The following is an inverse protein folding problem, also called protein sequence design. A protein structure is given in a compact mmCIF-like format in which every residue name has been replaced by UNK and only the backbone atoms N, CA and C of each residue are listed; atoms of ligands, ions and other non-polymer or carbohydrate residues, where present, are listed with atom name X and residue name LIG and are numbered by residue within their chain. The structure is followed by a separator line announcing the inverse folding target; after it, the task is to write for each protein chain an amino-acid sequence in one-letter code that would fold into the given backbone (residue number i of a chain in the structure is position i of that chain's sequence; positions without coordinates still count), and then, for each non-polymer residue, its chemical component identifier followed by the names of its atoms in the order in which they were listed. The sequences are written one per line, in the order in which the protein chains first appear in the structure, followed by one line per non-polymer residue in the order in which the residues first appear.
data_IF_242697530847
#
_entry.id   IF_242697530847
#
_cell.length_a   1.000
_cell.length_b   1.000
_cell.length_c   1.000
_cell.angle_alpha   90.00
_cell.angle_beta   90.00
_cell.angle_gamma   90.00
#
_symmetry.space_group_name_H-M   'P 1'
#
loop_
_entity.id
_entity.type
_entity.pdbx_description
1 polymer ?
#
# COMPACT_ATOMS: atom_id res chain seq x y z
N UNK A 1 -1.26 5.33 15.30
CA UNK A 1 0.08 4.97 13.99
C UNK A 1 1.47 5.22 14.94
N UNK A 2 1.97 5.62 15.62
CA UNK A 2 2.93 6.19 16.40
C UNK A 2 3.63 4.60 17.59
N UNK A 3 3.03 3.40 17.53
CA UNK A 3 2.84 2.15 17.73
C UNK A 3 3.90 1.37 18.00
N UNK A 4 4.12 1.69 16.62
CA UNK A 4 4.69 0.59 15.74
C UNK A 4 6.78 0.66 15.41
N UNK A 5 6.49 2.04 15.39
CA UNK A 5 7.75 2.75 15.27
C UNK A 5 8.68 2.54 16.64
N UNK A 6 8.34 2.53 18.14
CA UNK A 6 9.22 2.53 18.91
C UNK A 6 9.04 0.66 19.43
N UNK A 7 8.42 -0.07 19.25
CA UNK A 7 8.75 -1.10 19.10
C UNK A 7 9.43 -1.98 17.88
N UNK A 8 9.06 -1.57 16.56
CA UNK A 8 10.70 -1.92 15.76
C UNK A 8 12.28 -1.50 16.19
N UNK A 9 12.09 0.17 16.36
CA UNK A 9 13.46 0.51 17.70
C UNK A 9 14.04 -0.34 18.59
N UNK A 10 13.00 -0.72 19.45
CA UNK A 10 13.65 -1.64 20.57
C UNK A 10 14.33 -2.88 20.04
N UNK A 11 13.42 -3.54 19.22
CA UNK A 11 14.54 -4.73 19.11
C UNK A 11 14.92 -4.87 17.66
N UNK A 12 14.90 -3.48 16.62
CA UNK A 12 16.43 -3.26 16.45
C UNK A 12 17.82 -3.16 16.96
N UNK A 13 17.31 -2.42 18.12
CA UNK A 13 18.72 -2.20 19.52
C UNK A 13 18.96 -2.97 20.17
N UNK A 14 17.76 -4.22 20.50
CA UNK A 14 18.68 -5.34 20.65
C UNK A 14 18.99 -6.50 20.44
N UNK A 15 18.82 -6.23 18.79
CA UNK A 15 19.68 -7.45 17.91
C UNK A 15 21.31 -6.69 18.08
N UNK A 16 21.00 -5.31 17.75
CA UNK A 16 22.41 -4.45 17.50
C UNK A 16 23.14 -4.47 18.83
N UNK A 17 23.05 -4.40 20.29
CA UNK A 17 23.46 -4.66 21.40
C UNK A 17 24.06 -6.30 21.58
N UNK A 18 23.22 -7.04 21.60
CA UNK A 18 23.77 -8.65 21.55
C UNK A 18 24.36 -8.83 20.51
N UNK A 19 24.67 -8.27 19.05
CA UNK A 19 25.33 -8.52 18.35
C UNK A 19 26.81 -7.98 18.38
N UNK A 20 26.99 -7.13 19.15
CA UNK A 20 27.63 -6.41 19.95
C UNK A 20 28.82 -6.29 20.97
N UNK A 21 28.32 -7.24 21.70
CA UNK A 21 28.26 -8.15 22.92
C UNK A 21 29.16 -9.43 22.56
N UNK A 22 28.73 -9.94 21.47
CA UNK A 22 29.04 -11.22 20.78
C UNK A 22 30.34 -10.71 20.14
N UNK A 23 30.24 -10.17 19.01
CA UNK A 23 31.55 -9.97 18.37
C UNK A 23 32.60 -9.49 19.92
N UNK A 24 32.33 -8.66 20.17
CA UNK A 24 33.41 -8.24 21.24
C UNK A 24 34.03 -9.00 22.17
N UNK A 25 33.06 -10.15 22.69
CA UNK A 25 33.40 -10.87 23.42
C UNK A 25 34.56 -12.24 22.33
N UNK A 26 34.12 -12.29 21.09
CA UNK A 26 35.04 -12.94 19.85
C UNK A 26 36.30 -12.24 19.72
N UNK A 27 36.34 -10.88 19.63
CA UNK A 27 37.66 -10.03 19.52
C UNK A 27 38.52 -10.36 20.70
N UNK A 28 37.68 -10.60 21.71
CA UNK A 28 38.73 -10.79 23.06
C UNK A 28 39.20 -12.53 22.72
N UNK A 29 38.43 -13.19 22.78
CA UNK A 29 38.75 -14.68 22.15
C UNK A 29 40.18 -14.42 21.43
N UNK A 30 40.16 -13.68 20.16
CA UNK A 30 41.52 -13.96 18.87
C UNK A 30 42.62 -13.02 19.99
N UNK A 31 42.38 -12.00 20.83
CA UNK A 31 43.49 -11.48 21.40
C UNK A 31 43.61 -12.28 22.64
N UNK A 32 43.40 -12.58 23.18
CA UNK A 32 43.51 -13.80 23.71
C UNK A 32 45.03 -14.96 23.70
N UNK A 33 44.06 -15.84 22.17
CA UNK A 33 44.87 -16.46 21.85
C UNK A 33 45.52 -15.65 20.49
N UNK A 34 45.89 -14.84 20.42
CA UNK A 34 46.93 -14.26 19.46
C UNK A 34 48.29 -13.55 20.45
N UNK A 35 47.67 -13.53 21.60
CA UNK A 35 48.79 -12.92 23.12
C UNK A 35 49.72 -14.56 23.28
N UNK A 36 49.09 -15.50 23.10
CA UNK A 36 49.67 -16.66 23.45
C UNK A 36 50.82 -17.18 23.63
N UNK A 37 52.01 -17.51 23.62
CA UNK A 37 52.99 -18.09 23.47
C UNK A 37 52.73 -19.87 23.36
N UNK A 38 52.25 -20.21 21.73
CA UNK A 38 52.34 -21.22 21.70
C UNK A 38 53.34 -22.59 21.38
N UNK A 39 54.36 -21.91 22.36
CA UNK A 39 55.29 -23.49 21.93
C UNK A 39 55.69 -23.69 23.70
N UNK A 40 54.60 -23.15 25.01
CA UNK A 40 55.19 -23.56 26.19
C UNK A 40 53.84 -23.91 26.90
N UNK A 41 53.35 -24.98 26.75
CA UNK A 41 52.30 -25.77 27.23
C UNK A 41 51.65 -25.55 28.91
N UNK A 42 52.68 -25.09 29.75
CA UNK A 42 51.89 -24.28 30.54
C UNK A 42 51.21 -23.00 30.69
N UNK A 43 51.54 -22.50 30.03
CA UNK A 43 50.57 -21.04 30.04
C UNK A 43 49.54 -21.12 29.44
N UNK A 44 48.96 -21.87 28.88
CA UNK A 44 47.57 -22.25 29.00
C UNK A 44 46.55 -22.20 29.33
N UNK A 45 45.56 -20.60 29.94
CA UNK A 45 44.60 -20.52 30.48
C UNK A 45 43.03 -20.68 29.51
N UNK A 46 42.95 -21.89 29.81
CA UNK A 46 42.03 -22.77 29.25
C UNK A 46 40.27 -22.64 29.53
N UNK A 47 40.30 -22.20 30.87
CA UNK A 47 39.07 -21.53 31.74
C UNK A 47 38.63 -20.53 30.59
N UNK A 48 39.31 -19.41 31.00
CA UNK A 48 39.06 -18.40 30.42
C UNK A 48 38.94 -18.43 28.57
N UNK A 49 39.29 -19.09 27.87
CA UNK A 49 38.86 -19.03 26.40
C UNK A 49 37.44 -19.83 26.41
N UNK A 50 37.35 -21.27 27.48
CA UNK A 50 36.16 -21.77 27.52
C UNK A 50 35.34 -20.28 28.00
N UNK A 51 35.46 -19.98 29.04
CA UNK A 51 34.41 -18.71 29.44
C UNK A 51 33.87 -17.86 27.98
N UNK A 52 34.95 -17.54 27.13
CA UNK A 52 34.86 -16.33 25.82
C UNK A 52 34.03 -17.44 25.00
N UNK A 53 34.15 -18.66 24.96
CA UNK A 53 33.17 -19.04 24.22
C UNK A 53 31.75 -19.55 24.32
N UNK A 54 31.78 -20.16 25.77
CA UNK A 54 29.99 -20.37 25.99
C UNK A 54 29.77 -18.87 26.07
N UNK A 55 29.77 -17.33 26.43
CA UNK A 55 29.71 -16.14 26.81
C UNK A 55 29.33 -15.40 25.03
N UNK A 56 30.27 -16.09 24.56
CA UNK A 56 29.61 -15.35 22.35
C UNK A 56 28.95 -16.44 22.09
N UNK A 57 28.62 -17.95 22.40
CA UNK A 57 27.36 -18.47 22.33
C UNK A 57 26.26 -17.82 22.31
N UNK A 58 25.94 -17.79 24.02
CA UNK A 58 24.78 -17.43 24.18
C UNK A 58 24.24 -15.93 23.95
N UNK A 59 25.22 -14.80 23.83
CA UNK A 59 25.20 -13.43 23.11
C UNK A 59 24.74 -13.35 21.87
N UNK A 60 24.93 -14.47 21.25
CA UNK A 60 24.59 -15.11 19.37
C UNK A 60 23.18 -15.88 19.44
N UNK A 61 23.00 -16.45 20.39
CA UNK A 61 22.16 -17.01 20.44
C UNK A 61 21.08 -16.25 21.16
N UNK A 62 21.27 -15.24 21.76
CA UNK A 62 19.86 -14.17 22.29
C UNK A 62 19.67 -13.72 21.00
N UNK A 63 21.11 -13.28 20.49
CA UNK A 63 20.55 -12.75 19.19
C UNK A 63 19.62 -13.47 18.37
N UNK A 64 19.40 -14.24 18.22
CA UNK A 64 18.68 -15.20 16.96
C UNK A 64 17.40 -15.31 17.71
N UNK A 65 17.27 -15.75 18.68
CA UNK A 65 16.07 -15.34 19.32
C UNK A 65 14.98 -14.10 19.20
N UNK A 66 15.57 -13.13 19.36
CA UNK A 66 15.30 -11.53 19.07
C UNK A 66 14.88 -11.43 17.73
N UNK A 67 15.95 -11.86 16.93
CA UNK A 67 15.56 -11.71 15.11
C UNK A 67 14.66 -12.85 15.00
N UNK A 68 13.85 -13.50 15.37
CA UNK A 68 13.11 -14.72 15.44
C UNK A 68 11.66 -13.89 15.59
N UNK A 69 11.89 -13.01 16.84
CA UNK A 69 10.56 -12.19 17.45
C UNK A 69 10.24 -11.12 16.85
N UNK A 70 11.73 -10.35 15.89
CA UNK A 70 11.23 -9.54 14.41
C UNK A 70 10.72 -10.13 13.48
N UNK A 71 11.12 -11.19 12.77
CA UNK A 71 10.47 -11.43 11.65
C UNK A 71 9.06 -12.32 12.05
N UNK A 72 8.52 -12.79 12.89
CA UNK A 72 6.86 -13.30 13.62
C UNK A 72 6.35 -11.65 13.33
N UNK A 73 7.13 -10.60 13.76
CA UNK A 73 6.20 -8.90 13.94
C UNK A 73 5.90 -8.67 12.35
N UNK A 74 7.15 -8.86 11.41
CA UNK A 74 7.02 -8.92 10.42
C UNK A 74 6.16 -9.62 9.43
N UNK A 75 5.57 -10.27 9.86
CA UNK A 75 4.94 -11.51 8.97
C UNK A 75 3.71 -11.42 9.84
N UNK A 76 3.30 -11.00 10.79
CA UNK A 76 1.97 -10.08 11.23
C UNK A 76 1.59 -8.97 10.60
N UNK A 77 2.96 -7.87 10.44
CA UNK A 77 2.53 -6.89 9.54
C UNK A 77 2.15 -7.03 8.20
N UNK A 78 3.21 -7.55 7.52
CA UNK A 78 2.40 -8.19 6.44
C UNK A 78 1.50 -8.91 6.30
N UNK A 79 0.78 -9.59 6.98
CA UNK A 79 -0.42 -10.12 7.00
C UNK A 79 -2.01 -9.19 7.28
N UNK A 80 -1.19 -8.05 8.23
CA UNK A 80 -2.42 -6.94 8.52
C UNK A 80 -2.30 -5.88 7.25
N UNK A 81 -1.80 -5.55 6.39
CA UNK A 81 -1.54 -4.83 5.29
C UNK A 81 -2.04 -5.50 4.21
N UNK A 82 -1.99 -7.11 4.10
CA UNK A 82 -1.83 -7.64 3.05
C UNK A 82 -3.79 -7.59 3.23
N UNK A 83 -4.46 -8.06 4.39
CA UNK A 83 -5.82 -7.78 4.93
C UNK A 83 -6.43 -6.06 4.44
N UNK A 84 -5.48 -4.94 4.64
CA UNK A 84 -6.30 -3.82 4.59
C UNK A 84 -5.81 -3.83 3.53
N UNK A 85 -4.85 -3.97 2.38
CA UNK A 85 -4.96 -3.75 0.95
C UNK A 85 -6.49 -4.61 0.36
N UNK A 86 -6.38 -6.17 0.61
CA UNK A 86 -7.96 -6.29 0.10
C UNK A 86 -9.07 -5.71 0.33
N UNK A 87 -9.36 -5.19 1.49
CA UNK A 87 -9.97 -4.01 1.76
C UNK A 87 -10.28 -2.75 1.04
N UNK A 88 -9.09 -2.50 0.87
CA UNK A 88 -9.47 -1.11 -0.02
C UNK A 88 -9.53 -1.30 -1.05
N UNK A 89 -8.66 -2.60 -2.22
CA UNK A 89 -9.29 -2.67 -3.30
C UNK A 89 -10.95 -3.44 -3.54
N UNK A 90 -11.72 -3.47 -2.67
CA UNK A 90 -12.73 -3.91 -2.42
C UNK A 90 -13.71 -2.63 -2.63
N UNK A 91 -13.56 -1.78 -1.61
CA UNK A 91 -13.93 -0.17 -1.55
C UNK A 91 -14.15 0.54 -2.67
N UNK A 92 -12.87 0.30 -3.36
CA UNK A 92 -12.32 0.70 -4.64
C UNK A 92 -12.86 0.23 -5.94
N UNK A 93 -13.45 -0.82 -5.69
CA UNK A 93 -13.78 -1.53 -7.02
C UNK A 93 -15.90 -1.54 -6.97
N UNK A 94 -16.11 -1.21 -5.54
CA UNK A 94 -17.62 -0.86 -5.29
C UNK A 94 -17.83 0.90 -5.80
N UNK A 95 -17.10 1.54 -5.20
CA UNK A 95 -17.01 2.65 -5.95
C UNK A 95 -17.32 2.98 -7.46
N UNK A 96 -16.51 2.46 -8.11
CA UNK A 96 -16.19 2.47 -9.59
C UNK A 96 -17.73 1.86 -9.86
N UNK A 97 -18.36 1.00 -9.59
CA UNK A 97 -19.22 0.50 -9.99
C UNK A 97 -20.64 1.55 -9.72
N UNK A 98 -20.24 2.10 -8.74
CA UNK A 98 -21.26 3.18 -8.33
C UNK A 98 -21.11 4.19 -9.21
N UNK A 99 -20.05 4.89 -9.54
CA UNK A 99 -19.51 5.57 -10.09
C UNK A 99 -20.49 5.46 -11.71
N UNK A 100 -20.24 4.12 -12.25
CA UNK A 100 -20.85 4.00 -13.82
C UNK A 100 -22.01 3.96 -13.67
N UNK A 101 -22.87 3.46 -12.11
CA UNK A 101 -24.50 3.15 -12.26
C UNK A 101 -24.85 4.65 -12.11
N UNK A 102 -24.15 5.81 -11.86
CA UNK A 102 -24.17 7.55 -12.03
C UNK A 102 -24.24 7.69 -13.18
N UNK A 103 -23.05 7.72 -13.71
CA UNK A 103 -22.95 8.10 -14.93
C UNK A 103 -23.98 7.69 -16.22
N UNK A 104 -24.46 6.42 -15.74
CA UNK A 104 -25.80 6.16 -16.47
C UNK A 104 -27.10 6.71 -16.28
N UNK A 105 -27.37 6.98 -15.10
CA UNK A 105 -28.41 7.85 -14.38
C UNK A 105 -28.31 9.45 -14.99
N UNK A 106 -27.21 10.04 -15.15
CA UNK A 106 -26.95 11.39 -15.44
C UNK A 106 -27.11 11.38 -16.86
N UNK A 107 -27.24 10.57 -17.77
CA UNK A 107 -27.01 10.32 -19.08
C UNK A 107 -28.45 10.57 -19.37
N UNK A 108 -29.72 9.27 -18.86
CA UNK A 108 -30.89 9.06 -18.39
C UNK A 108 -31.46 10.90 -18.27
N UNK A 109 -31.08 10.98 -17.17
CA UNK A 109 -31.38 12.57 -17.00
C UNK A 109 -31.35 13.67 -17.35
N UNK A 110 -30.26 13.56 -18.03
CA UNK A 110 -29.76 14.54 -19.32
C UNK A 110 -30.66 14.60 -20.89
N UNK A 111 -30.92 13.55 -20.77
CA UNK A 111 -31.56 13.29 -22.56
C UNK A 111 -32.92 13.36 -22.21
N UNK A 112 -33.64 13.16 -20.59
CA UNK A 112 -35.32 13.51 -20.42
C UNK A 112 -34.70 15.00 -20.05
N UNK A 113 -33.78 15.62 -19.81
CA UNK A 113 -34.01 17.20 -19.57
C UNK A 113 -33.85 17.89 -20.80
N UNK A 114 -32.97 17.65 -21.72
CA UNK A 114 -32.92 17.88 -23.38
C UNK A 114 -34.73 17.81 -23.97
N UNK A 115 -35.57 16.66 -24.26
CA UNK A 115 -36.44 15.94 -24.56
C UNK A 115 -37.33 16.78 -23.61
N UNK A 116 -37.37 17.88 -22.99
CA UNK A 116 -38.41 18.40 -21.74
C UNK A 116 -37.90 20.17 -22.55
N UNK A 117 -36.78 20.45 -22.56
CA UNK A 117 -36.09 21.63 -22.72
C UNK A 117 -37.13 22.04 -24.57
N UNK A 118 -36.77 20.77 -25.54
CA UNK A 118 -37.19 21.08 -26.80
C UNK A 118 -39.11 21.40 -26.56
N UNK A 119 -39.68 20.40 -25.83
CA UNK A 119 -40.96 20.19 -25.85
C UNK A 119 -41.34 21.72 -25.18
N UNK A 120 -40.56 22.46 -24.01
CA UNK A 120 -41.16 23.81 -23.45
C UNK A 120 -40.95 24.66 -24.55
N UNK A 121 -39.97 24.76 -25.81
CA UNK A 121 -39.92 25.63 -26.49
C UNK A 121 -40.80 25.84 -27.69
N UNK A 122 -41.25 24.26 -28.17
CA UNK A 122 -42.54 23.97 -28.58
C UNK A 122 -43.68 24.77 -28.16
N UNK A 123 -43.85 24.41 -26.73
CA UNK A 123 -45.13 24.93 -26.05
C UNK A 123 -45.00 26.54 -26.02
N UNK A 124 -43.72 27.11 -25.97
CA UNK A 124 -43.98 28.77 -25.48
C UNK A 124 -44.29 29.20 -27.21
N UNK A 125 -43.35 28.71 -28.45
CA UNK A 125 -43.80 28.92 -29.64
C UNK A 125 -45.48 28.96 -29.83
N UNK A 126 -45.98 27.71 -29.52
CA UNK A 126 -47.39 27.74 -30.03
C UNK A 126 -48.28 28.65 -29.03
N UNK A 127 -47.88 28.80 -27.48
CA UNK A 127 -48.58 29.72 -26.85
C UNK A 127 -48.49 31.58 -27.57
N UNK A 128 -46.95 31.57 -27.78
CA UNK A 128 -46.62 33.00 -28.41
C UNK A 128 -47.98 33.52 -29.80
N UNK A 129 -47.59 32.50 -30.71
CA UNK A 129 -48.76 32.43 -31.76
C UNK A 129 -50.15 32.72 -31.86
N UNK A 130 -50.80 31.95 -30.46
CA UNK A 130 -52.01 32.04 -30.61
C UNK A 130 -52.28 33.15 -29.13
N UNK A 131 -51.55 33.58 -28.52
CA UNK A 131 -51.95 34.72 -28.11
C UNK A 131 -51.47 36.31 -29.02
N UNK A 132 -50.91 35.94 -30.42
CA UNK A 132 -51.21 37.09 -31.49
C UNK A 132 -51.95 36.90 -32.22
N UNK A 133 -52.88 35.46 -32.76
CA UNK A 133 -53.86 35.32 -33.21
C UNK A 133 -55.23 35.65 -32.35
N UNK A 134 -54.88 35.72 -31.23
CA UNK A 134 -56.02 35.88 -30.21
C UNK A 134 -56.44 38.07 -29.98
N UNK A 135 -55.34 38.46 -29.82
CA UNK A 135 -54.98 39.52 -29.80
C UNK A 135 -55.22 40.01 -31.12
N UNK A 136 -55.02 39.49 -32.83
CA UNK A 136 -55.79 39.85 -33.97
C UNK A 136 -57.22 39.88 -34.23
N UNK A 137 -58.07 38.91 -33.24
CA UNK A 137 -59.24 38.74 -33.53
C UNK A 137 -59.79 39.68 -32.16
N UNK A 138 -58.99 39.82 -31.53
CA UNK A 138 -59.51 40.93 -30.63
C UNK A 138 -59.62 42.48 -31.13
N UNK A 139 -59.16 42.24 -31.94
CA UNK A 139 -58.84 43.71 -32.74
C UNK A 139 -59.78 44.13 -34.42
N UNK A 140 -60.25 42.48 -34.26
CA UNK A 140 -61.08 42.25 -35.71
C UNK A 140 -62.70 41.66 -35.80
N UNK A 141 -63.79 42.48 -35.20
CA UNK A 141 -65.01 41.87 -35.24
C UNK A 141 -65.19 41.38 -37.22
N UNK A 142 -65.72 40.19 -36.98
CA UNK A 142 -66.28 39.70 -38.40
C UNK A 142 -65.07 39.90 -39.82
N UNK A 143 -64.86 38.55 -40.05
CA UNK A 143 -65.22 37.76 -41.33
C UNK A 143 -64.44 36.58 -41.51
N UNK A 144 -65.06 35.07 -41.59
CA UNK A 144 -64.85 34.16 -42.69
C UNK A 144 -63.64 33.22 -42.52
N UNK A 145 -63.66 32.02 -42.71
CA UNK A 145 -63.44 30.99 -43.39
C UNK A 145 -61.62 30.25 -43.14
N UNK A 146 -62.12 28.74 -42.64
CA UNK A 146 -61.03 28.19 -42.45
C UNK A 146 -60.67 27.42 -43.75
N UNK A 147 -58.64 27.38 -43.46
CA UNK A 147 -58.20 26.59 -44.56
C UNK A 147 -57.62 25.59 -43.70
N UNK A 148 -58.07 24.70 -43.97
CA UNK A 148 -57.77 23.29 -43.00
C UNK A 148 -56.31 22.85 -43.94
N UNK A 149 -55.02 22.58 -43.67
CA UNK A 149 -53.85 21.49 -44.12
C UNK A 149 -52.90 21.75 -43.17
N UNK A 150 -52.54 20.85 -42.41
CA UNK A 150 -51.11 19.72 -42.56
C UNK A 150 -51.89 18.53 -41.37
N UNK A 151 -51.19 17.38 -42.01
CA UNK A 151 -50.78 16.31 -41.72
C UNK A 151 -49.31 16.63 -40.83
N UNK A 152 -48.93 16.11 -39.94
CA UNK A 152 -48.50 14.75 -40.08
C UNK A 152 -48.48 13.88 -38.40
N UNK A 153 -48.39 12.67 -38.34
CA UNK A 153 -47.93 11.61 -37.60
C UNK A 153 -46.62 12.17 -36.31
N UNK A 154 -47.13 11.93 -35.05
CA UNK A 154 -45.98 12.06 -33.94
C UNK A 154 -46.16 11.10 -33.04
N UNK A 155 -45.24 10.55 -32.79
CA UNK A 155 -45.06 8.83 -31.67
C UNK A 155 -44.78 9.38 -30.54
N UNK A 156 -45.77 9.07 -29.07
CA UNK A 156 -45.39 8.58 -27.69
C UNK A 156 -44.52 9.13 -26.92
N UNK A 157 -44.70 10.05 -26.41
CA UNK A 157 -45.22 10.65 -24.96
C UNK A 157 -46.20 10.79 -24.33
N UNK A 158 -46.37 10.27 -23.09
CA UNK A 158 -47.61 10.93 -22.47
C UNK A 158 -48.05 12.43 -22.60
N UNK A 159 -47.46 12.90 -22.95
CA UNK A 159 -47.50 14.99 -23.44
C UNK A 159 -47.88 15.27 -24.32
N UNK A 160 -48.25 14.95 -25.70
CA UNK A 160 -48.57 15.15 -26.70
C UNK A 160 -50.23 14.96 -26.83
N UNK A 161 -51.42 16.13 -25.56
CA UNK A 161 -52.59 15.75 -25.63
C UNK A 161 -52.82 17.68 -25.98
N UNK A 162 -52.37 18.04 -26.03
CA UNK A 162 -52.58 19.62 -25.53
C UNK A 162 -51.71 20.48 -26.90
N UNK A 163 -51.06 19.93 -27.79
CA UNK A 163 -50.87 20.42 -29.30
C UNK A 163 -51.90 19.99 -30.25
N UNK A 164 -52.61 19.25 -30.02
CA UNK A 164 -53.93 19.30 -31.13
C UNK A 164 -54.64 19.84 -30.41
N UNK A 165 -55.04 20.59 -29.03
CA UNK A 165 -56.48 21.13 -28.68
C UNK A 165 -56.09 22.78 -29.03
N UNK A 166 -54.56 23.09 -28.34
CA UNK A 166 -54.42 24.62 -29.08
C UNK A 166 -54.54 24.64 -30.48
N UNK A 167 -54.18 23.57 -31.55
CA UNK A 167 -53.83 24.45 -32.86
C UNK A 167 -55.37 23.85 -33.45
N UNK A 168 -56.61 23.26 -32.61
CA UNK A 168 -57.73 23.42 -33.32
C UNK A 168 -58.37 24.65 -32.49
N UNK A 169 -58.02 25.25 -31.38
CA UNK A 169 -58.55 26.25 -30.78
C UNK A 169 -58.31 27.49 -31.91
N UNK A 170 -57.04 27.46 -32.70
CA UNK A 170 -56.74 28.52 -33.62
C UNK A 170 -56.96 28.67 -35.09
N UNK A 171 -57.89 27.31 -35.29
CA UNK A 171 -57.75 27.09 -36.58
C UNK A 171 -59.45 26.93 -36.99
N UNK A 172 -60.25 26.58 -36.16
CA UNK A 172 -61.63 27.13 -36.06
C UNK A 172 -62.53 28.23 -35.51
N UNK A 173 -63.51 28.71 -36.25
CA UNK A 173 -64.18 29.88 -35.70
C UNK A 173 -65.15 29.35 -34.79
N UNK A 174 -63.94 29.66 -33.11
CA UNK A 174 -64.57 28.94 -31.81
C UNK A 174 -64.93 30.27 -31.26
N UNK A 175 -65.63 30.88 -30.37
CA UNK A 175 -65.69 31.68 -29.42
C UNK A 175 -64.71 32.43 -28.76
N UNK A 176 -64.45 33.83 -28.98
CA UNK A 176 -63.42 34.59 -28.45
C UNK A 176 -63.06 33.37 -26.50
N UNK A 177 -64.07 33.85 -26.27
CA UNK A 177 -64.28 32.84 -24.63
C UNK A 177 -63.40 31.80 -24.54
N UNK A 178 -63.54 30.82 -25.45
CA UNK A 178 -62.93 29.19 -25.47
C UNK A 178 -61.47 29.92 -26.40
N UNK A 179 -61.36 30.65 -26.89
CA UNK A 179 -59.89 31.01 -27.05
C UNK A 179 -59.01 31.44 -25.65
N UNK A 180 -59.58 32.09 -25.25
CA UNK A 180 -59.20 32.85 -23.79
C UNK A 180 -58.54 30.99 -22.85
N UNK A 181 -59.73 30.56 -22.86
CA UNK A 181 -59.59 29.91 -22.20
C UNK A 181 -58.67 28.42 -22.62
N UNK A 182 -58.38 28.01 -23.84
CA UNK A 182 -57.29 27.69 -24.46
C UNK A 182 -55.65 28.37 -24.03
N UNK A 183 -55.78 29.55 -24.15
CA UNK A 183 -54.45 30.71 -24.22
C UNK A 183 -54.36 30.25 -22.50
N UNK A 184 -55.61 30.23 -21.41
CA UNK A 184 -54.96 29.98 -20.47
C UNK A 184 -54.50 28.30 -19.67
N UNK A 185 -55.06 27.53 -20.57
CA UNK A 185 -55.00 26.06 -19.85
C UNK A 185 -53.45 26.00 -20.64
N UNK A 186 -52.87 26.59 -21.64
CA UNK A 186 -51.60 26.69 -22.42
C UNK A 186 -50.41 27.16 -21.29
N UNK A 187 -50.79 28.67 -20.68
CA UNK A 187 -49.98 29.04 -19.61
C UNK A 187 -49.86 28.07 -18.68
N UNK A 188 -50.48 27.33 -17.74
CA UNK A 188 -50.82 26.31 -16.64
C UNK A 188 -49.41 25.47 -17.54
N UNK A 189 -49.87 24.31 -18.58
CA UNK A 189 -48.98 23.64 -19.11
C UNK A 189 -47.70 24.08 -19.12
N UNK A 190 -47.30 25.03 -19.58
CA UNK A 190 -46.24 25.84 -19.82
C UNK A 190 -45.48 25.72 -18.31
N UNK A 191 -46.06 26.44 -17.73
CA UNK A 191 -45.31 26.57 -16.23
C UNK A 191 -45.33 25.10 -15.56
N UNK A 192 -45.98 24.46 -15.91
CA UNK A 192 -45.85 22.63 -15.85
C UNK A 192 -44.50 22.05 -16.36
N UNK A 193 -44.42 22.58 -17.48
CA UNK A 193 -43.23 21.82 -18.53
C UNK A 193 -41.66 22.82 -17.93
N UNK A 194 -42.20 24.17 -17.67
CA UNK A 194 -41.05 24.84 -16.86
C UNK A 194 -40.37 23.88 -15.63
N UNK A 195 -41.35 23.77 -14.80
CA UNK A 195 -41.70 22.68 -13.02
C UNK A 195 -40.49 21.84 -13.59
N UNK A 196 -40.48 21.12 -14.67
CA UNK A 196 -40.03 19.62 -14.93
C UNK A 196 -38.57 20.13 -15.63
N UNK A 197 -38.26 20.81 -16.40
CA UNK A 197 -36.98 21.04 -17.12
C UNK A 197 -36.54 21.48 -16.06
N UNK A 198 -36.78 22.57 -15.00
CA UNK A 198 -36.23 22.87 -13.42
C UNK A 198 -36.10 21.48 -12.55
N UNK A 199 -36.85 20.58 -12.23
CA UNK A 199 -36.53 18.72 -11.94
C UNK A 199 -35.47 18.57 -12.66
N UNK A 200 -35.25 18.39 -13.83
CA UNK A 200 -34.27 17.62 -14.71
C UNK A 200 -33.27 18.16 -14.07
N UNK A 201 -32.91 19.67 -14.29
CA UNK A 201 -31.60 20.32 -14.45
C UNK A 201 -31.45 20.09 -12.88
N UNK A 202 -31.71 20.31 -11.82
CA UNK A 202 -31.71 19.97 -10.45
C UNK A 202 -31.10 18.46 -10.05
N UNK A 203 -31.49 17.62 -10.95
CA UNK A 203 -31.13 16.30 -10.83
C UNK A 203 -29.99 16.36 -11.64
N UNK A 204 -29.48 16.56 -12.68
CA UNK A 204 -28.26 16.59 -13.55
C UNK A 204 -27.35 16.65 -12.93
N UNK A 205 -27.46 18.09 -11.91
CA UNK A 205 -26.65 18.96 -11.47
C UNK A 205 -26.23 17.99 -9.98
N UNK A 206 -27.46 17.43 -9.26
CA UNK A 206 -26.87 16.69 -8.02
C UNK A 206 -26.11 15.23 -8.61
N UNK A 207 -26.51 14.55 -10.13
CA UNK A 207 -25.37 13.68 -10.10
C UNK A 207 -24.32 13.96 -10.78
N UNK A 208 -23.92 15.12 -11.03
CA UNK A 208 -22.75 15.32 -11.58
C UNK A 208 -21.88 15.96 -10.70
N UNK A 209 -22.55 16.07 -9.23
CA UNK A 209 -21.93 16.50 -7.92
C UNK A 209 -21.56 15.28 -7.37
N UNK A 210 -22.60 14.16 -7.36
CA UNK A 210 -22.38 12.53 -6.74
C UNK A 210 -21.10 12.07 -7.92
N UNK A 211 -21.07 12.25 -8.75
CA UNK A 211 -20.10 11.77 -9.96
C UNK A 211 -18.62 12.71 -9.36
N UNK A 212 -18.37 13.66 -9.26
CA UNK A 212 -17.57 14.38 -9.25
C UNK A 212 -16.52 13.88 -7.81
N UNK A 213 -18.04 13.72 -6.64
CA UNK A 213 -17.36 12.87 -5.35
C UNK A 213 -16.77 11.49 -5.33
N UNK A 214 -17.34 10.80 -6.01
CA UNK A 214 -17.21 9.29 -6.40
C UNK A 214 -15.89 9.17 -6.79
N UNK A 215 -15.82 10.13 -8.04
CA UNK A 215 -14.29 10.36 -8.62
C UNK A 215 -12.90 10.86 -7.60
N UNK A 216 -13.35 11.60 -6.51
CA UNK A 216 -12.47 12.09 -5.38
C UNK A 216 -12.34 10.62 -4.95
N UNK A 217 -13.47 9.99 -3.62
CA UNK A 217 -13.12 8.90 -3.17
C UNK A 217 -12.41 8.01 -3.78
N UNK A 218 -12.67 7.90 -5.47
CA UNK A 218 -11.41 6.56 -5.74
C UNK A 218 -10.22 7.14 -6.19
N UNK A 219 -9.45 8.15 -6.23
CA UNK A 219 -8.65 9.00 -6.07
C UNK A 219 -8.01 8.76 -4.75
N UNK A 220 -8.54 9.15 -3.75
CA UNK A 220 -8.48 9.28 -2.46
C UNK A 220 -8.01 7.19 -2.06
N UNK A 221 -8.79 6.47 -2.46
CA UNK A 221 -8.36 5.05 -2.40
C UNK A 221 -7.44 5.01 -3.07
N UNK A 222 -7.16 5.11 -4.18
CA UNK A 222 -6.24 4.08 -4.97
C UNK A 222 -4.90 5.33 -4.44
N UNK A 223 -4.40 6.30 -3.87
CA UNK A 223 -3.47 6.87 -2.92
C UNK A 223 -3.04 5.97 -1.91
N UNK A 224 -4.21 5.31 -1.29
CA UNK A 224 -3.99 4.37 0.18
C UNK A 224 -4.01 3.17 -0.30
N UNK A 225 -3.87 2.88 -1.62
CA UNK A 225 -3.51 1.40 -2.16
C UNK A 225 -2.40 0.95 -2.35
N UNK A 226 -1.65 2.51 -2.96
CA UNK A 226 -0.06 2.67 -3.47
C UNK A 226 0.38 2.80 -2.09
N UNK A 227 -0.06 3.49 -1.07
CA UNK A 227 0.92 3.73 0.35
C UNK A 227 0.97 2.34 0.84
N UNK A 228 -0.13 1.79 0.49
CA UNK A 228 0.18 0.49 1.67
C UNK A 228 0.60 -0.85 0.91
N UNK A 229 0.81 -0.57 -0.24
CA UNK A 229 1.68 -1.27 -1.23
C UNK A 229 3.37 -1.19 -1.05
N UNK A 230 3.80 0.08 -1.27
CA UNK A 230 4.63 0.73 -0.25
C UNK A 230 5.38 -0.33 0.57
N UNK A 231 4.12 -0.18 1.77
CA UNK A 231 4.67 -0.47 3.33
C UNK A 231 4.81 -1.88 2.62
N UNK A 232 4.54 -2.91 1.97
CA UNK A 232 4.33 -4.15 2.07
C UNK A 232 5.54 -4.43 1.23
N UNK A 233 5.61 -3.67 0.31
CA UNK A 233 7.26 -3.67 -0.21
C UNK A 233 8.43 -3.51 0.84
N UNK A 234 8.22 -2.86 1.40
CA UNK A 234 9.69 -2.53 3.11
C UNK A 234 9.55 -3.21 3.91
N UNK A 235 8.32 -3.75 4.25
CA UNK A 235 8.65 -4.61 5.02
C UNK A 235 8.95 -5.87 4.84
N UNK A 236 8.47 -6.23 2.99
CA UNK A 236 9.32 -7.88 2.69
C UNK A 236 10.79 -7.28 2.40
N UNK A 237 11.30 -6.34 1.94
CA UNK A 237 12.80 -6.01 1.70
C UNK A 237 12.98 -6.49 3.37
N UNK A 238 12.56 -5.64 4.40
CA UNK A 238 13.40 -6.12 5.77
C UNK A 238 13.27 -7.75 6.58
N UNK A 239 12.20 -8.38 6.02
CA UNK A 239 12.17 -9.84 6.49
C UNK A 239 12.78 -10.47 5.71
N UNK A 240 13.27 -10.42 4.48
CA UNK A 240 14.37 -11.14 3.44
C UNK A 240 15.85 -10.73 4.23
N UNK A 241 15.96 -9.59 4.58
CA UNK A 241 17.53 -9.29 4.73
C UNK A 241 17.66 -9.92 6.23
N UNK A 242 16.61 -9.69 6.67
CA UNK A 242 16.27 -10.40 8.62
C UNK A 242 16.89 -11.38 8.66
N UNK A 243 16.17 -12.41 7.68
CA UNK A 243 15.94 -13.85 7.63
C UNK A 243 17.14 -14.47 7.13
N UNK A 244 17.72 -13.87 5.97
CA UNK A 244 18.81 -14.51 5.44
C UNK A 244 20.41 -14.10 7.32
N UNK A 245 20.30 -12.73 7.69
CA UNK A 245 20.78 -12.91 9.05
C UNK A 245 20.77 -13.80 10.20
N UNK A 246 18.76 -14.13 10.24
CA UNK A 246 19.31 -15.02 11.13
C UNK A 246 19.50 -16.63 11.12
N UNK A 247 19.58 -17.01 9.43
CA UNK A 247 20.33 -17.86 8.69
C UNK A 247 21.83 -18.14 9.50
N UNK A 248 22.55 -17.00 9.35
CA UNK A 248 23.59 -17.00 9.15
C UNK A 248 24.28 -16.92 10.68
N UNK A 249 23.48 -16.68 11.44
CA UNK A 249 23.45 -16.77 13.39
C UNK A 249 23.56 -17.79 13.23
N UNK A 250 22.49 -18.37 13.45
CA UNK A 250 22.37 -19.87 13.46
C UNK A 250 23.32 -20.72 13.23
N UNK A 251 24.00 -20.56 11.93
CA UNK A 251 25.23 -21.41 11.51
C UNK A 251 26.38 -21.10 12.73
N UNK A 252 26.33 -19.52 13.09
CA UNK A 252 27.44 -19.22 13.61
C UNK A 252 27.38 -20.56 15.23
N UNK A 253 26.13 -19.55 16.11
CA UNK A 253 26.03 -20.61 16.76
C UNK A 253 25.98 -21.94 16.89
N UNK A 254 25.32 -22.66 16.22
CA UNK A 254 25.83 -24.29 15.97
C UNK A 254 27.51 -24.31 15.74
N UNK A 255 28.14 -23.61 15.30
CA UNK A 255 29.21 -24.47 15.12
C UNK A 255 30.30 -23.90 16.28
N UNK A 256 29.87 -22.82 17.47
CA UNK A 256 30.38 -22.16 18.54
C UNK A 256 30.01 -23.26 19.47
N UNK A 257 28.64 -24.08 19.48
CA UNK A 257 28.52 -25.18 20.37
C UNK A 257 29.29 -26.48 20.14
N UNK A 258 29.67 -26.84 18.56
CA UNK A 258 30.01 -27.62 17.99
C UNK A 258 31.48 -27.47 18.96
N UNK A 259 32.53 -26.44 18.98
CA UNK A 259 33.33 -26.20 19.52
C UNK A 259 33.86 -26.11 21.30
N UNK A 260 32.58 -25.93 22.11
CA UNK A 260 32.26 -25.80 23.23
C UNK A 260 32.55 -27.37 23.43
N UNK A 261 31.44 -28.07 22.67
CA UNK A 261 31.63 -29.38 22.83
C UNK A 261 32.79 -30.49 22.45
N UNK A 262 33.12 -29.98 21.61
CA UNK A 262 34.72 -30.41 21.08
C UNK A 262 35.50 -29.89 22.21
N UNK A 263 35.90 -28.92 22.79
CA UNK A 263 36.97 -28.23 23.80
C UNK A 263 36.63 -28.98 25.11
N UNK A 264 35.34 -28.75 25.30
CA UNK A 264 35.07 -30.22 26.68
C UNK A 264 35.12 -31.82 26.65
N UNK A 265 34.91 -32.21 25.40
CA UNK A 265 35.89 -33.24 25.30
C UNK A 265 37.18 -34.04 25.39
N UNK A 266 37.91 -32.95 24.70
CA UNK A 266 39.44 -32.54 25.00
C UNK A 266 40.07 -32.42 25.99
N UNK A 267 39.32 -31.63 26.83
CA UNK A 267 39.77 -31.03 28.36
C UNK A 267 39.88 -33.09 29.35
N UNK A 268 38.06 -33.44 29.09
CA UNK A 268 38.17 -34.59 29.57
C UNK A 268 39.46 -35.89 29.23
N UNK A 269 39.62 -35.67 27.78
CA UNK A 269 40.93 -36.93 27.42
C UNK A 269 42.00 -36.76 27.46
N UNK A 270 42.43 -35.32 27.56
CA UNK A 270 44.20 -34.88 27.74
C UNK A 270 44.87 -33.47 28.69
N UNK A 271 43.86 -33.07 29.27
CA UNK A 271 43.75 -31.93 30.02
C UNK A 271 44.24 -31.00 29.37
N UNK A 272 44.99 -30.58 28.34
CA UNK A 272 45.90 -29.49 27.99
C UNK A 272 46.05 -29.42 26.60
N UNK A 273 44.86 -29.71 25.38
CA UNK A 273 44.93 -29.51 24.11
C UNK A 273 43.51 -28.46 23.77
N UNK A 274 43.65 -27.52 23.09
CA UNK A 274 42.90 -27.02 22.11
C UNK A 274 43.11 -27.27 21.16
N UNK A 275 42.36 -27.90 20.15
CA UNK A 275 42.82 -28.20 18.60
C UNK A 275 42.28 -26.45 18.06
N UNK A 276 43.67 -25.82 17.67
CA UNK A 276 43.53 -24.18 17.18
C UNK A 276 43.02 -24.48 16.10
N UNK A 277 42.78 -25.46 15.39
CA UNK A 277 42.28 -25.75 13.99
C UNK A 277 40.46 -25.45 13.66
N UNK A 278 39.63 -26.24 15.09
CA UNK A 278 38.57 -25.92 15.01
C UNK A 278 38.10 -24.78 15.54
N UNK A 279 38.89 -23.83 16.51
CA UNK A 279 38.56 -22.43 16.55
C UNK A 279 39.07 -21.63 15.51
N UNK A 280 40.31 -22.04 15.02
CA UNK A 280 40.09 -21.07 13.27
C UNK A 280 39.35 -21.51 12.60
N UNK A 281 38.48 -22.61 12.26
CA UNK A 281 37.18 -22.73 11.46
C UNK A 281 35.87 -21.47 12.26
N UNK A 282 35.90 -21.91 13.02
CA UNK A 282 35.05 -21.31 13.82
C UNK A 282 35.20 -19.68 13.64
N UNK A 283 36.32 -19.24 13.88
CA UNK A 283 37.07 -17.91 13.90
C UNK A 283 36.40 -17.48 12.07
N UNK A 284 36.81 -18.46 10.86
CA UNK A 284 36.48 -18.08 9.62
C UNK A 284 35.18 -17.59 9.12
N UNK A 285 34.18 -18.83 9.84
CA UNK A 285 32.01 -18.19 9.48
C UNK A 285 32.20 -17.18 10.24
N UNK A 286 32.51 -16.92 11.58
CA UNK A 286 31.92 -15.36 12.16
C UNK A 286 32.14 -14.32 11.66
N UNK A 287 33.22 -14.48 10.85
CA UNK A 287 33.89 -13.12 9.82
C UNK A 287 33.30 -13.05 9.01
N UNK A 288 33.07 -14.51 8.04
CA UNK A 288 32.02 -14.23 7.19
C UNK A 288 30.65 -13.93 7.15
N UNK A 289 30.13 -14.52 8.55
CA UNK A 289 28.59 -13.93 9.07
C UNK A 289 28.46 -12.15 9.14
N UNK A 290 29.59 -11.96 9.99
CA UNK A 290 29.97 -10.32 10.21
C UNK A 290 30.12 -9.82 8.73
N UNK A 291 30.80 -10.00 7.89
CA UNK A 291 31.03 -9.60 6.67
C UNK A 291 29.60 -9.66 5.93
N UNK A 292 28.46 -10.21 5.98
CA UNK A 292 27.59 -10.04 5.86
C UNK A 292 26.71 -9.30 5.73
N UNK A 293 26.72 -9.17 7.61
CA UNK A 293 26.14 -7.84 8.58
C UNK A 293 26.37 -6.64 7.99
N UNK A 294 27.49 -6.16 7.56
CA UNK A 294 27.77 -4.94 7.02
C UNK A 294 27.27 -4.53 5.32
N UNK A 295 26.93 -5.60 4.93
CA UNK A 295 26.64 -5.25 3.15
C UNK A 295 25.03 -5.27 3.55
N UNK A 296 24.02 -5.40 4.45
CA UNK A 296 22.99 -5.42 4.81
C UNK A 296 22.49 -3.87 5.77
N UNK A 297 22.13 -2.90 4.60
CA UNK A 297 20.91 -1.77 5.41
C UNK A 297 20.43 -1.80 6.91
N UNK A 298 19.86 -2.69 7.26
CA UNK A 298 19.17 -3.08 8.59
C UNK A 298 20.18 -2.95 9.84
N UNK A 299 21.57 -3.38 10.05
CA UNK A 299 22.13 -2.81 10.93
C UNK A 299 23.57 -1.89 10.98
N UNK A 300 22.93 -0.65 10.28
CA UNK A 300 24.45 0.55 9.96
C UNK A 300 24.20 1.21 11.70
N UNK A 301 25.27 0.52 12.37
CA UNK A 301 25.82 1.07 13.14
C UNK A 301 27.37 1.20 13.58
N UNK A 302 28.31 2.63 13.63
CA UNK A 302 29.47 2.35 13.16
C UNK A 302 30.22 1.60 14.04
N UNK A 303 30.02 1.61 15.60
CA UNK A 303 30.64 0.77 16.42
C UNK A 303 30.30 -0.83 15.85
N UNK A 304 29.68 -1.13 16.03
CA UNK A 304 29.49 -2.50 15.04
C UNK A 304 30.64 -2.73 13.91
N UNK A 305 30.42 -1.54 13.04
CA UNK A 305 31.11 -1.36 11.73
C UNK A 305 32.73 -1.70 12.23
N UNK A 306 33.11 -0.97 13.29
CA UNK A 306 34.62 -1.21 13.43
C UNK A 306 34.61 -2.23 14.66
N UNK A 307 34.29 -2.54 14.95
CA UNK A 307 33.89 -4.21 16.07
C UNK A 307 34.15 -5.16 14.50
N UNK A 308 33.16 -5.09 13.44
CA UNK A 308 33.76 -6.15 12.80
C UNK A 308 35.05 -5.95 12.06
N UNK A 309 35.29 -5.06 12.14
CA UNK A 309 36.88 -4.76 10.90
C UNK A 309 37.59 -5.40 11.70
N UNK A 310 37.66 -4.99 13.10
CA UNK A 310 38.59 -5.28 14.02
C UNK A 310 38.99 -6.98 14.04
N UNK A 311 37.81 -7.61 14.06
CA UNK A 311 37.55 -8.87 13.68
C UNK A 311 37.93 -9.41 12.68
N UNK A 312 37.74 -8.89 11.53
CA UNK A 312 38.39 -9.19 10.12
C UNK A 312 39.79 -9.39 10.52
N UNK A 313 40.44 -8.46 10.82
CA UNK A 313 42.09 -8.26 10.88
C UNK A 313 42.90 -9.20 11.91
N UNK A 314 41.92 -9.97 12.99
CA UNK A 314 42.72 -10.44 14.18
C UNK A 314 42.24 -12.15 13.81
N UNK A 315 41.09 -12.48 12.99
CA UNK A 315 41.28 -13.73 12.15
C UNK A 315 42.62 -13.70 11.28
N UNK A 316 42.48 -12.60 10.35
CA UNK A 316 43.62 -12.84 9.23
C UNK A 316 44.92 -13.22 10.16
N UNK A 317 45.63 -12.26 11.10
CA UNK A 317 46.69 -12.58 12.04
C UNK A 317 46.81 -13.59 12.54
N UNK A 318 45.81 -14.78 12.99
CA UNK A 318 45.53 -15.91 13.57
C UNK A 318 45.80 -16.98 12.43
N UNK A 319 45.44 -16.45 11.22
CA UNK A 319 45.40 -17.28 10.09
C UNK A 319 46.58 -17.74 9.32
N UNK A 320 47.61 -16.36 9.53
CA UNK A 320 48.88 -16.31 9.33
C UNK A 320 49.81 -17.34 10.41
N UNK A 321 49.30 -16.97 11.28
CA UNK A 321 50.47 -17.84 12.20
C UNK A 321 50.12 -19.48 12.00
N UNK A 322 49.23 -19.36 12.15
CA UNK A 322 48.64 -21.40 11.61
C UNK A 322 49.62 -21.64 10.58
N UNK A 323 49.41 -21.22 9.55
CA UNK A 323 50.15 -21.47 7.90
C UNK A 323 51.54 -21.38 8.60
N UNK A 324 52.34 -20.39 9.31
CA UNK A 324 53.53 -20.49 9.61
C UNK A 324 54.26 -21.25 10.43
N UNK A 325 53.23 -21.97 10.94
CA UNK A 325 53.47 -22.95 12.16
C UNK A 325 53.13 -24.72 11.32
N UNK A 326 52.61 -24.82 10.16
CA UNK A 326 52.95 -26.10 9.35
C UNK A 326 53.92 -26.06 8.88
N UNK A 327 53.95 -24.81 8.33
CA UNK A 327 55.51 -25.09 7.35
C UNK A 327 56.67 -25.40 7.95
N UNK A 328 56.58 -24.89 9.64
CA UNK A 328 58.09 -25.32 9.92
C UNK A 328 57.69 -26.75 10.80
N UNK A 329 57.29 -27.55 10.41
CA UNK A 329 57.03 -29.10 10.63
C UNK A 329 57.24 -29.47 9.39
N UNK A 330 57.60 -29.08 8.00
CA UNK A 330 58.17 -29.85 7.25
C UNK A 330 59.33 -29.66 6.90
N UNK A 331 60.20 -28.88 7.65
CA UNK A 331 61.68 -28.70 7.46
C UNK A 331 62.55 -30.23 7.80
N UNK A 332 62.64 -30.93 6.93
CA UNK A 332 63.62 -32.53 7.53
C UNK A 332 64.69 -31.98 7.71
N UNK A 333 65.07 -32.25 9.05
CA UNK A 333 66.98 -32.39 9.51
C UNK A 333 66.55 -34.28 9.90
#
# INVERSE_FOLDING_TARGET
MESNTSSDQEVTRAIILSLRDGISSFNSLCDSILNMDLTSPDTFDYEHIRVLIVNTEQAMRKTTQEAEGKLGKLDEDTENLTAQLHALAKVRDDNILNLDHLKTKLDAETQSLKNSEETLEQARTLLQNNEDVLNKQRSRKSTATAIAGASPAMLIVPVIGWIAAIAMAAGGGVEISEAEKAVHVAKEEVEKAECQVKTFSDKVSDYQSKISKSECDIRQTDGELERVRGRISGVQQQRVALAEFQVQMRDTVHLLGCLNGAANALELQTKRSILLEPVMKVIGEMVKVAGGILGKEILEDADLTNLINAMREKSRRLADICASHDSSVLSPY
#
